data_IF_985065733477
#
_entry.id   IF_985065733477
#
_cell.length_a   1.000
_cell.length_b   1.000
_cell.length_c   1.000
_cell.angle_alpha   90.00
_cell.angle_beta   90.00
_cell.angle_gamma   90.00
#
_symmetry.space_group_name_H-M   'P 1'
#
loop_
_entity.id
_entity.type
_entity.pdbx_description
1 polymer ?
#
# COMPACT_ATOMS: atom_id res chain seq x y z
N UNK A 1 7.28 -38.68 9.37
CA UNK A 1 5.93 -38.27 9.45
C UNK A 1 4.59 -38.73 9.16
N UNK A 2 4.33 -39.59 11.01
CA UNK A 2 3.45 -40.63 10.50
C UNK A 2 1.95 -40.78 9.69
N UNK A 3 1.39 -41.21 9.27
CA UNK A 3 0.08 -41.67 8.13
C UNK A 3 -1.00 -40.80 9.26
N UNK A 4 -0.94 -41.11 10.68
CA UNK A 4 -1.71 -40.51 11.25
C UNK A 4 -1.86 -39.22 10.91
N UNK A 5 -0.69 -37.86 10.63
CA UNK A 5 -0.92 -37.02 10.32
C UNK A 5 -1.17 -36.38 8.87
N UNK A 6 -1.29 -37.51 8.06
CA UNK A 6 -1.80 -37.31 7.13
C UNK A 6 -3.65 -37.38 6.87
N UNK A 7 -4.07 -38.66 7.98
CA UNK A 7 -5.19 -38.72 7.75
C UNK A 7 -5.90 -37.44 8.75
N UNK A 8 -5.45 -36.89 10.12
CA UNK A 8 -5.88 -35.82 9.96
C UNK A 8 -5.91 -34.93 9.27
N UNK A 9 -5.05 -34.36 8.09
CA UNK A 9 -5.20 -33.54 7.40
C UNK A 9 -6.75 -33.39 6.47
N UNK A 10 -6.87 -35.06 6.17
CA UNK A 10 -7.87 -35.10 5.23
C UNK A 10 -9.44 -35.27 6.14
N UNK A 11 -9.06 -35.60 7.38
CA UNK A 11 -10.57 -34.89 8.02
C UNK A 11 -11.10 -33.78 8.34
N UNK A 12 -9.68 -32.99 8.47
CA UNK A 12 -9.69 -31.20 8.30
C UNK A 12 -10.41 -30.57 7.38
N UNK A 13 -10.22 -31.55 5.68
CA UNK A 13 -10.39 -31.16 4.34
C UNK A 13 -11.99 -31.36 4.36
N UNK A 14 -12.26 -32.86 4.83
CA UNK A 14 -13.70 -33.15 4.56
C UNK A 14 -14.68 -32.65 5.83
N UNK A 15 -14.31 -32.06 6.99
CA UNK A 15 -15.07 -30.89 7.89
C UNK A 15 -15.30 -29.93 7.35
N UNK A 16 -14.30 -29.14 6.71
CA UNK A 16 -14.64 -28.11 6.11
C UNK A 16 -15.57 -28.07 4.89
N UNK A 17 -14.99 -29.11 3.81
CA UNK A 17 -16.27 -29.16 2.29
C UNK A 17 -17.64 -29.45 3.04
N UNK A 18 -17.59 -30.61 4.00
CA UNK A 18 -18.90 -30.53 4.57
C UNK A 18 -19.73 -29.16 4.92
N UNK A 19 -18.45 -28.06 5.75
CA UNK A 19 -19.32 -26.97 6.57
C UNK A 19 -19.60 -25.88 5.35
N UNK A 20 -19.44 -26.13 4.32
CA UNK A 20 -19.24 -24.95 3.03
C UNK A 20 -20.53 -25.35 2.28
N UNK A 21 -20.14 -27.08 1.86
CA UNK A 21 -21.51 -27.69 1.18
C UNK A 21 -22.97 -27.04 1.33
N UNK A 22 -22.85 -27.66 3.25
CA UNK A 22 -24.47 -27.42 3.99
C UNK A 22 -24.93 -26.16 4.22
N UNK A 23 -23.68 -25.41 4.36
CA UNK A 23 -24.17 -23.96 4.32
C UNK A 23 -24.97 -23.09 3.22
N UNK A 24 -26.24 -22.25 3.98
CA UNK A 24 -27.36 -21.65 2.75
C UNK A 24 -26.33 -20.57 1.79
N UNK A 25 -25.32 -20.30 2.73
CA UNK A 25 -24.45 -18.90 1.91
C UNK A 25 -22.84 -20.01 1.68
N UNK A 26 -22.39 -20.51 0.69
CA UNK A 26 -21.24 -21.28 0.94
C UNK A 26 -19.95 -20.33 0.54
N UNK A 27 -20.18 -18.75 0.03
CA UNK A 27 -18.93 -17.77 0.06
C UNK A 27 -18.60 -17.54 1.56
N UNK A 28 -19.72 -17.44 1.66
CA UNK A 28 -19.45 -16.54 3.33
C UNK A 28 -18.91 -17.43 4.63
N UNK A 29 -19.63 -19.12 4.03
CA UNK A 29 -18.76 -19.92 4.84
C UNK A 29 -17.44 -20.15 4.38
N UNK A 30 -16.67 -20.35 3.02
CA UNK A 30 -15.76 -20.37 2.82
C UNK A 30 -14.73 -18.98 3.21
N UNK A 31 -15.09 -18.03 3.15
CA UNK A 31 -14.53 -16.74 4.14
C UNK A 31 -14.43 -16.95 5.23
N UNK A 32 -15.27 -17.99 6.07
CA UNK A 32 -15.34 -17.79 7.33
C UNK A 32 -13.75 -19.04 8.00
N UNK A 33 -13.76 -20.19 6.93
CA UNK A 33 -13.04 -21.18 6.80
C UNK A 33 -11.15 -20.39 6.88
N UNK A 34 -10.98 -19.80 5.69
CA UNK A 34 -10.35 -18.97 5.52
C UNK A 34 -9.84 -18.24 6.57
N UNK A 35 -10.51 -17.34 7.45
CA UNK A 35 -10.22 -16.34 8.44
C UNK A 35 -9.81 -16.89 9.08
N UNK A 36 -10.85 -18.03 9.75
CA UNK A 36 -9.99 -18.99 11.30
C UNK A 36 -8.89 -19.56 10.87
N UNK A 37 -8.13 -19.54 9.85
CA UNK A 37 -6.69 -19.79 9.67
C UNK A 37 -6.06 -19.44 8.93
N UNK A 38 -6.15 -18.01 9.34
CA UNK A 38 -5.43 -17.11 8.44
C UNK A 38 -4.58 -15.89 9.85
N UNK A 39 -4.92 -16.77 10.94
CA UNK A 39 -4.47 -16.15 12.66
C UNK A 39 -4.26 -14.76 12.49
N UNK A 40 -4.98 -13.97 11.56
CA UNK A 40 -5.46 -12.63 11.13
C UNK A 40 -5.92 -12.22 12.58
N UNK A 41 -5.18 -12.34 13.74
CA UNK A 41 -5.18 -11.31 15.25
C UNK A 41 -4.76 -10.40 13.99
N UNK A 42 -5.39 -9.64 13.50
CA UNK A 42 -5.33 -7.60 13.13
C UNK A 42 -4.29 -7.09 14.87
N UNK A 43 -3.26 -7.17 14.69
CA UNK A 43 -2.43 -6.74 15.52
C UNK A 43 -2.92 -5.00 15.17
N UNK A 44 -3.60 -4.71 15.95
CA UNK A 44 -3.85 -3.74 16.53
C UNK A 44 -2.31 -2.68 16.36
N UNK A 45 -1.75 -2.69 14.93
CA UNK A 45 -0.76 -2.27 15.22
C UNK A 45 -0.78 -0.73 15.95
N UNK A 46 -0.53 -0.49 17.09
CA UNK A 46 -0.42 0.87 17.65
C UNK A 46 -0.04 1.77 16.35
N UNK A 47 -0.68 3.01 16.12
CA UNK A 47 -0.77 4.10 14.99
C UNK A 47 0.64 4.58 15.71
N UNK A 48 2.21 4.33 15.77
CA UNK A 48 3.00 4.75 16.09
C UNK A 48 3.05 6.60 15.59
N UNK A 49 2.50 6.85 14.82
CA UNK A 49 2.39 8.56 14.46
C UNK A 49 0.85 8.56 13.95
N UNK A 50 -0.03 9.24 14.80
CA UNK A 50 -1.48 9.59 14.30
C UNK A 50 -1.56 10.33 12.86
N UNK A 51 -2.70 10.33 12.09
CA UNK A 51 -2.73 10.71 10.94
C UNK A 51 -2.26 12.23 10.70
N UNK A 52 -3.31 12.87 11.72
CA UNK A 52 -2.85 14.56 12.34
C UNK A 52 -1.27 15.11 12.10
N UNK A 53 -0.38 14.24 13.02
CA UNK A 53 1.15 14.44 13.38
C UNK A 53 1.51 14.21 12.12
N UNK A 54 1.39 13.44 11.46
CA UNK A 54 1.95 13.16 9.81
C UNK A 54 1.79 14.04 8.87
N UNK A 55 0.63 14.30 9.00
CA UNK A 55 -0.29 15.08 7.62
C UNK A 55 0.74 17.06 8.10
N UNK A 56 0.77 16.79 9.76
CA UNK A 56 1.19 18.16 10.33
C UNK A 56 2.99 18.18 9.35
N UNK A 57 3.25 17.65 9.77
CA UNK A 57 4.68 17.37 9.51
C UNK A 57 4.75 18.02 8.01
N UNK A 58 3.86 16.89 7.12
CA UNK A 58 4.35 17.28 5.19
C UNK A 58 3.84 18.40 5.15
N UNK A 59 2.76 19.44 5.76
CA UNK A 59 2.31 20.24 5.58
C UNK A 59 3.30 21.28 6.22
N UNK A 60 3.69 21.31 7.39
CA UNK A 60 4.68 22.07 7.56
C UNK A 60 6.23 22.04 7.14
N UNK A 61 6.62 20.93 6.58
CA UNK A 61 8.12 20.94 6.00
C UNK A 61 8.31 21.80 5.03
N UNK A 62 7.70 21.87 4.29
CA UNK A 62 7.58 22.99 3.13
C UNK A 62 8.30 24.90 3.46
N UNK A 63 7.60 24.96 5.00
CA UNK A 63 7.67 26.62 5.49
C UNK A 63 8.76 26.34 6.64
N UNK A 64 9.11 25.43 7.04
CA UNK A 64 10.23 25.05 7.92
C UNK A 64 11.48 25.04 6.77
N UNK A 65 11.42 24.67 5.16
CA UNK A 65 12.50 24.64 4.57
C UNK A 65 12.97 26.47 4.40
N UNK A 66 12.28 27.19 4.80
CA UNK A 66 12.44 28.44 4.38
C UNK A 66 13.99 29.24 5.21
N UNK A 67 15.10 29.60 4.49
CA UNK A 67 16.11 30.57 3.97
C UNK A 67 17.09 30.28 4.83
N UNK A 68 17.17 29.98 6.26
CA UNK A 68 18.47 30.41 7.31
C UNK A 68 19.80 29.54 6.54
N UNK A 69 18.96 27.95 6.13
CA UNK A 69 20.63 27.00 5.52
C UNK A 69 20.43 26.85 4.11
N UNK A 70 19.93 27.96 3.25
CA UNK A 70 20.31 27.80 1.74
C UNK A 70 21.70 28.30 1.26
N UNK A 71 22.82 27.34 1.39
CA UNK A 71 24.06 28.39 0.75
C UNK A 71 22.81 28.86 -1.12
N UNK A 72 23.22 30.17 -1.51
CA UNK A 72 22.62 30.75 -2.29
C UNK A 72 22.75 29.69 -3.51
N UNK A 73 21.72 28.99 -3.40
CA UNK A 73 21.51 27.76 -4.58
C UNK A 73 21.68 28.52 -5.97
N UNK A 74 22.27 29.17 -6.46
CA UNK A 74 22.53 29.44 -7.77
C UNK A 74 21.37 29.73 -8.42
N UNK A 75 20.56 29.91 -8.73
CA UNK A 75 19.07 29.42 -9.44
C UNK A 75 19.63 29.20 -10.81
N UNK A 76 20.29 29.89 -11.48
CA UNK A 76 21.09 29.45 -12.72
C UNK A 76 21.03 28.01 -12.86
N UNK A 77 21.59 27.55 -11.87
CA UNK A 77 22.55 25.61 -11.71
C UNK A 77 20.94 25.23 -12.49
N UNK A 78 20.09 25.00 -11.46
CA UNK A 78 18.97 24.42 -11.31
C UNK A 78 17.80 24.51 -12.46
N UNK A 79 17.78 26.19 -12.82
CA UNK A 79 17.41 26.95 -14.41
C UNK A 79 17.85 25.94 -15.62
N UNK A 80 19.20 25.81 -15.47
CA UNK A 80 20.13 25.35 -16.73
C UNK A 80 19.64 23.73 -16.91
N UNK A 81 19.73 23.00 -15.91
CA UNK A 81 19.51 21.32 -15.65
C UNK A 81 18.46 21.08 -15.96
N UNK A 82 17.00 21.73 -16.31
CA UNK A 82 15.49 21.85 -16.44
C UNK A 82 15.94 22.08 -17.86
N UNK A 83 16.51 23.06 -18.03
CA UNK A 83 16.28 23.61 -19.78
C UNK A 83 17.22 22.39 -20.64
N UNK A 84 18.80 22.36 -20.06
CA UNK A 84 19.28 20.81 -20.66
C UNK A 84 18.32 19.53 -20.34
N UNK A 85 17.16 19.54 -19.68
CA UNK A 85 16.37 17.88 -20.00
C UNK A 85 15.41 18.04 -20.66
N UNK A 86 15.05 19.68 -20.59
CA UNK A 86 14.04 19.61 -21.82
C UNK A 86 14.23 19.84 -23.03
N UNK A 87 15.32 20.63 -23.43
CA UNK A 87 16.31 20.22 -24.81
C UNK A 87 16.16 18.68 -25.34
N UNK A 88 17.22 18.12 -24.32
CA UNK A 88 17.28 16.66 -24.27
C UNK A 88 16.09 15.89 -24.84
N UNK A 89 15.20 15.87 -23.68
CA UNK A 89 13.75 15.68 -24.52
C UNK A 89 12.74 16.07 -25.50
N UNK A 90 13.83 16.04 -26.71
CA UNK A 90 13.13 16.07 -27.83
C UNK A 90 11.44 15.29 -28.17
N UNK A 91 10.59 15.88 -28.25
CA UNK A 91 9.20 15.31 -28.30
C UNK A 91 8.63 14.53 -27.23
N UNK A 92 8.60 15.49 -26.04
CA UNK A 92 7.70 15.36 -25.11
C UNK A 92 6.49 15.35 -25.19
N UNK A 93 5.93 14.12 -25.99
CA UNK A 93 4.20 13.98 -25.68
C UNK A 93 3.00 15.47 -25.82
N UNK A 94 3.11 15.89 -26.70
CA UNK A 94 2.00 17.34 -26.48
C UNK A 94 0.93 16.65 -26.41
N UNK A 95 0.11 15.17 -25.77
CA UNK A 95 -0.83 14.83 -25.95
C UNK A 95 -1.63 14.45 -24.64
N UNK A 96 -0.69 15.05 -23.47
CA UNK A 96 -1.58 15.27 -22.10
C UNK A 96 -2.42 16.30 -21.92
N UNK A 97 -3.96 15.51 -22.54
CA UNK A 97 -5.28 16.13 -21.68
C UNK A 97 -5.55 15.94 -20.28
N UNK A 98 -6.01 16.83 -19.65
CA UNK A 98 -6.59 16.84 -18.21
C UNK A 98 -8.03 17.14 -18.44
N UNK A 99 -8.49 15.52 -18.23
CA UNK A 99 -10.04 15.21 -18.15
C UNK A 99 -10.46 16.21 -17.06
N UNK A 100 -11.53 17.05 -16.95
CA UNK A 100 -12.19 17.49 -15.87
C UNK A 100 -13.47 16.73 -15.59
N UNK A 101 -13.44 16.55 -14.27
CA UNK A 101 -14.59 15.62 -13.33
C UNK A 101 -15.48 16.22 -13.65
#
# INVERSE_FOLDING_TARGET
>A
KSEYSKQIKLAKISANENYINNSKNKCKAAWRVIRSKSNNIVKNHEIQIPSDVFNDYFVKAPSQLCIKDLPTINHCHTIEMVENYVKGCGNVLTNFKWQSI
#
